data_IF_883680634311
#
_entry.id   IF_883680634311
#
_cell.length_a   1.000
_cell.length_b   1.000
_cell.length_c   1.000
_cell.angle_alpha   90.00
_cell.angle_beta   90.00
_cell.angle_gamma   90.00
#
_symmetry.space_group_name_H-M   'P 1'
#
loop_
_entity.id
_entity.type
_entity.pdbx_description
1 polymer ?
#
# COMPACT_ATOMS: atom_id res chain seq x y z
N UNK A 1 -28.13 2.71 -11.50
CA UNK A 1 -27.80 3.20 -10.59
C UNK A 1 -26.50 1.65 -10.02
N UNK A 2 -27.65 0.32 -9.62
CA UNK A 2 -27.14 -0.90 -9.93
C UNK A 2 -25.97 -1.31 -10.72
N UNK A 3 -25.76 -1.27 -12.02
CA UNK A 3 -24.43 -1.22 -12.85
C UNK A 3 -23.04 -0.68 -12.17
N UNK A 4 -23.33 0.77 -11.73
CA UNK A 4 -22.38 1.07 -11.36
C UNK A 4 -21.76 0.80 -10.29
N UNK A 5 -22.75 0.44 -9.13
CA UNK A 5 -22.24 -0.34 -8.10
C UNK A 5 -21.48 -2.05 -8.35
N UNK A 6 -22.05 -2.39 -9.29
CA UNK A 6 -21.20 -3.85 -9.96
C UNK A 6 -20.01 -3.39 -10.18
N UNK A 7 -20.50 -2.79 -10.93
CA UNK A 7 -18.22 -2.05 -11.78
C UNK A 7 -18.04 -1.50 -10.56
N UNK A 8 -18.05 -0.36 -9.78
CA UNK A 8 -17.22 -0.63 -8.68
C UNK A 8 -16.66 -1.82 -7.39
N UNK A 9 -17.76 -2.69 -7.08
CA UNK A 9 -17.70 -3.72 -6.80
C UNK A 9 -16.32 -4.52 -7.21
N UNK A 10 -16.44 -4.82 -8.50
CA UNK A 10 -15.31 -5.90 -9.11
C UNK A 10 -14.31 -5.07 -9.04
N UNK A 11 -14.54 -3.46 -9.45
CA UNK A 11 -12.95 -2.66 -9.22
C UNK A 11 -12.14 -2.95 -8.07
N UNK A 12 -12.93 -2.64 -6.98
CA UNK A 12 -12.46 -2.78 -5.57
C UNK A 12 -12.27 -3.91 -4.92
N UNK A 13 -12.68 -5.17 -5.66
CA UNK A 13 -12.25 -6.29 -5.54
C UNK A 13 -11.14 -6.72 -5.46
N UNK A 14 -10.93 -6.32 -7.11
CA UNK A 14 -9.99 -6.91 -7.51
C UNK A 14 -8.26 -5.83 -7.14
N UNK A 15 -8.61 -4.25 -6.66
CA UNK A 15 -7.62 -3.90 -6.07
C UNK A 15 -7.16 -4.48 -4.74
N UNK A 16 -8.11 -4.58 -3.94
CA UNK A 16 -8.47 -5.47 -2.59
C UNK A 16 -7.82 -7.06 -2.70
N UNK A 17 -7.77 -7.67 -3.61
CA UNK A 17 -6.89 -8.86 -3.53
C UNK A 17 -5.33 -8.20 -4.49
N UNK A 18 -5.11 -7.33 -5.03
CA UNK A 18 -4.07 -7.73 -5.54
C UNK A 18 -3.00 -7.23 -4.47
N UNK A 19 -2.35 -7.54 -3.25
CA UNK A 19 -1.77 -7.18 -2.19
C UNK A 19 -0.25 -5.77 -2.95
N UNK A 20 -0.63 -5.31 -2.20
CA UNK A 20 -0.43 -3.74 -2.89
C UNK A 20 1.21 -3.75 -3.19
N UNK A 21 2.04 -3.12 -4.20
CA UNK A 21 3.27 -3.00 -4.29
C UNK A 21 4.20 -2.61 -2.52
N UNK A 22 3.87 -2.08 -2.23
CA UNK A 22 4.38 -1.65 -0.39
C UNK A 22 4.33 -2.86 0.27
N UNK A 23 3.71 -3.75 0.46
CA UNK A 23 3.50 -5.01 1.19
C UNK A 23 4.30 -5.99 0.32
N UNK A 24 4.00 -6.60 -0.99
CA UNK A 24 5.19 -7.12 -1.89
C UNK A 24 6.67 -6.81 -1.77
N UNK A 25 6.99 -5.07 -1.32
CA UNK A 25 8.33 -5.21 -1.48
C UNK A 25 8.84 -5.34 0.45
N UNK A 26 8.13 -5.23 0.94
CA UNK A 26 8.43 -6.07 2.33
C UNK A 26 8.57 -7.11 2.30
N UNK A 27 7.81 -8.19 2.16
CA UNK A 27 7.73 -9.44 1.70
C UNK A 27 9.22 -9.77 1.14
N UNK A 28 9.60 -8.95 -0.05
CA UNK A 28 10.66 -9.34 -0.54
C UNK A 28 11.52 -9.30 0.13
N UNK A 29 11.88 -8.08 0.91
CA UNK A 29 12.73 -7.95 1.80
C UNK A 29 13.54 -8.69 3.30
N UNK A 30 11.61 -8.96 3.68
CA UNK A 30 11.95 -9.74 4.54
C UNK A 30 12.11 -11.66 4.32
N UNK A 31 12.11 -11.90 2.67
CA UNK A 31 12.12 -13.24 2.92
C UNK A 31 13.59 -13.29 1.79
N UNK A 32 14.25 -12.17 1.64
CA UNK A 32 15.49 -12.31 1.18
C UNK A 32 16.28 -11.85 2.29
N UNK A 33 16.40 -10.81 3.49
CA UNK A 33 17.04 -10.09 4.41
C UNK A 33 16.62 -10.85 6.17
N UNK A 34 15.97 -11.85 5.73
CA UNK A 34 15.05 -11.72 6.92
C UNK A 34 14.71 -11.35 8.11
N UNK A 35 13.70 -11.15 9.38
CA UNK A 35 12.80 -10.29 10.09
C UNK A 35 13.00 -9.43 9.99
N UNK A 36 14.81 -8.59 9.97
CA UNK A 36 15.20 -7.38 10.09
C UNK A 36 15.05 -6.42 9.20
N UNK A 37 15.14 -7.17 8.23
CA UNK A 37 15.27 -6.43 6.92
C UNK A 37 14.24 -5.73 6.19
N UNK A 38 13.24 -6.90 6.36
CA UNK A 38 12.05 -6.44 6.24
C UNK A 38 10.70 -5.56 7.39
N UNK A 39 11.26 -5.87 8.92
CA UNK A 39 10.78 -4.64 9.82
C UNK A 39 11.63 -3.25 9.47
N UNK A 40 12.63 -3.15 8.92
CA UNK A 40 13.16 -1.84 7.90
C UNK A 40 12.54 -1.55 7.15
N UNK A 41 12.41 -2.15 6.03
CA UNK A 41 11.34 -1.83 5.12
C UNK A 41 10.18 -1.61 5.56
N UNK A 42 9.64 -2.24 6.26
CA UNK A 42 8.15 -1.58 6.31
C UNK A 42 8.30 -0.13 7.39
N UNK A 43 8.70 0.03 8.64
CA UNK A 43 8.92 1.15 8.44
C UNK A 43 9.50 2.38 7.77
N UNK A 44 10.04 2.30 7.02
CA UNK A 44 10.97 2.74 5.83
C UNK A 44 9.53 3.32 4.99
N UNK A 45 8.81 2.67 4.91
CA UNK A 45 7.45 2.13 3.56
C UNK A 45 6.44 3.27 4.22
N UNK A 46 6.00 2.83 5.61
CA UNK A 46 4.76 3.82 6.86
C UNK A 46 5.26 5.25 6.82
N UNK A 47 6.73 5.49 7.00
CA UNK A 47 7.59 7.07 7.17
C UNK A 47 6.60 7.68 6.18
N UNK A 48 6.89 6.69 4.42
CA UNK A 48 6.87 7.48 3.55
C UNK A 48 5.17 8.02 3.32
N UNK A 49 4.58 7.03 3.37
CA UNK A 49 3.02 7.53 3.68
C UNK A 49 2.71 7.87 4.50
N UNK A 50 3.34 8.56 5.70
CA UNK A 50 2.80 9.59 6.61
C UNK A 50 2.83 11.11 6.08
N UNK A 51 4.96 10.90 5.41
CA UNK A 51 4.96 11.94 4.97
C UNK A 51 4.37 12.21 3.58
N UNK A 52 3.39 11.40 2.71
CA UNK A 52 2.74 11.70 1.42
C UNK A 52 1.44 12.60 2.00
N UNK A 53 0.94 11.44 2.96
CA UNK A 53 -0.78 11.60 4.21
C UNK A 53 -0.42 13.39 4.49
N UNK A 54 0.98 13.55 4.96
CA UNK A 54 0.82 15.04 5.60
C UNK A 54 1.06 16.12 4.38
N UNK A 55 1.68 15.45 3.48
CA UNK A 55 1.73 16.57 1.71
C UNK A 55 0.97 16.77 1.31
N UNK A 56 -0.32 15.79 1.25
CA UNK A 56 -1.80 16.29 0.89
C UNK A 56 -2.66 16.56 1.79
N UNK A 57 -2.47 16.15 3.19
CA UNK A 57 -3.38 17.19 4.20
C UNK A 57 -2.91 18.56 3.94
N UNK A 58 -1.72 18.81 3.88
CA UNK A 58 -1.37 20.44 3.34
C UNK A 58 -1.74 21.14 1.85
N UNK A 59 -2.25 20.07 0.70
CA UNK A 59 -2.53 20.91 0.18
C UNK A 59 -1.22 20.64 -1.28
N UNK A 60 -0.49 20.22 -0.94
CA UNK A 60 1.27 19.93 -1.83
C UNK A 60 0.92 19.03 -2.80
N UNK A 61 -0.01 17.94 -2.21
CA UNK A 61 -0.31 17.05 -3.48
C UNK A 61 -1.14 17.12 -4.30
#
# INVERSE_FOLDING_TARGET
MTGALLGFALFALVVTVVPGPDLLLVLRNCLRGGRRAGAATAVGAAAGSLVWAVAAAVGLA
#
